data_IF_418805465293
#
_entry.id   IF_418805465293
#
_cell.length_a   1.000
_cell.length_b   1.000
_cell.length_c   1.000
_cell.angle_alpha   90.00
_cell.angle_beta   90.00
_cell.angle_gamma   90.00
#
_symmetry.space_group_name_H-M   'P 1'
#
loop_
_entity.id
_entity.type
_entity.pdbx_description
1 polymer ?
#
# COMPACT_ATOMS: atom_id res chain seq x y z
N UNK A 1 10.39 -1.02 -0.04
CA UNK A 1 11.48 -1.09 0.90
C UNK A 1 11.26 -0.06 0.70
N UNK A 2 12.11 0.90 -0.24
CA UNK A 2 12.26 2.19 -0.52
C UNK A 2 11.33 3.46 0.51
N UNK A 3 9.99 3.26 -0.05
CA UNK A 3 8.85 4.20 0.44
C UNK A 3 9.65 4.06 2.58
N UNK A 4 9.79 3.42 3.23
CA UNK A 4 9.92 3.11 4.38
C UNK A 4 11.37 3.64 4.77
N UNK A 5 12.22 3.04 3.69
CA UNK A 5 14.04 4.07 4.00
C UNK A 5 13.69 5.08 3.92
N UNK A 6 13.31 5.87 3.06
CA UNK A 6 13.22 7.77 2.94
C UNK A 6 12.44 7.93 3.84
N UNK A 7 11.46 7.10 4.64
CA UNK A 7 10.80 7.99 6.06
C UNK A 7 11.74 7.82 7.34
N UNK A 8 12.48 6.49 7.09
CA UNK A 8 13.42 6.67 8.10
C UNK A 8 14.68 7.44 8.25
N UNK A 9 15.47 7.83 7.01
CA UNK A 9 16.31 8.83 6.79
C UNK A 9 15.57 10.37 6.89
N UNK A 10 14.46 10.58 7.13
CA UNK A 10 13.78 11.77 6.97
C UNK A 10 13.89 12.85 8.82
N UNK A 11 13.81 10.89 9.32
CA UNK A 11 13.95 11.17 10.93
C UNK A 11 15.44 11.94 11.27
N UNK A 12 15.39 12.99 12.30
CA UNK A 12 16.70 13.18 12.89
C UNK A 12 17.17 12.79 13.90
N UNK A 13 18.18 12.26 14.08
CA UNK A 13 18.70 12.21 15.05
C UNK A 13 18.88 12.27 16.10
N UNK A 14 18.60 13.50 16.55
CA UNK A 14 18.52 14.34 17.51
C UNK A 14 17.26 13.98 18.64
N UNK A 15 16.27 13.82 17.93
CA UNK A 15 15.03 13.24 18.76
C UNK A 15 14.99 11.63 19.32
N UNK A 16 15.83 10.62 18.65
CA UNK A 16 16.26 9.55 18.85
C UNK A 16 17.05 9.29 20.80
N UNK A 17 18.24 10.59 20.02
CA UNK A 17 19.10 10.94 21.44
C UNK A 17 18.62 11.34 22.68
N UNK A 18 17.31 12.16 22.48
CA UNK A 18 16.78 13.15 23.30
C UNK A 18 15.94 11.90 24.10
N UNK A 19 15.00 10.66 23.40
CA UNK A 19 14.75 9.62 23.88
C UNK A 19 15.44 8.71 25.01
N UNK A 20 16.80 8.34 24.43
CA UNK A 20 17.70 8.33 25.12
C UNK A 20 18.69 8.60 26.50
N UNK A 21 18.69 10.04 26.50
CA UNK A 21 19.22 10.83 27.46
C UNK A 21 18.29 10.99 28.83
N UNK A 22 16.89 11.04 28.62
CA UNK A 22 15.72 11.06 29.24
C UNK A 22 15.13 9.36 30.00
N UNK A 23 16.24 8.62 29.58
CA UNK A 23 16.19 7.30 30.35
C UNK A 23 15.24 5.89 29.63
N UNK A 24 14.67 6.29 28.67
CA UNK A 24 14.09 5.41 27.61
C UNK A 24 14.92 4.23 27.47
N UNK A 25 14.11 2.99 27.45
CA UNK A 25 14.95 2.00 27.33
C UNK A 25 14.62 1.88 25.59
N UNK A 26 15.55 1.12 24.76
CA UNK A 26 15.35 1.28 23.46
C UNK A 26 13.98 1.14 22.71
N UNK A 27 13.34 -0.20 23.51
CA UNK A 27 12.05 -0.56 23.23
C UNK A 27 10.88 0.28 23.44
N UNK A 28 11.17 1.61 23.96
CA UNK A 28 10.48 2.40 24.40
C UNK A 28 10.50 3.34 23.67
N UNK A 29 11.68 3.73 22.97
CA UNK A 29 12.36 4.77 22.78
C UNK A 29 11.32 4.46 20.57
N UNK A 30 11.82 3.47 20.69
CA UNK A 30 11.18 3.02 19.14
C UNK A 30 9.71 2.89 19.04
N UNK A 31 8.74 2.39 20.29
CA UNK A 31 7.11 1.77 20.02
C UNK A 31 6.59 3.74 20.25
N UNK A 32 7.33 4.55 20.84
CA UNK A 32 6.63 5.96 21.21
C UNK A 32 7.26 7.00 20.37
N UNK A 33 8.35 7.05 19.47
CA UNK A 33 8.99 7.83 18.86
C UNK A 33 8.79 7.39 17.54
N UNK A 34 9.94 6.44 17.26
CA UNK A 34 10.56 6.17 16.16
C UNK A 34 8.81 5.36 14.97
N UNK A 35 8.50 4.47 15.68
CA UNK A 35 7.31 3.86 15.11
C UNK A 35 6.13 4.50 14.69
N UNK A 36 5.80 5.70 15.80
CA UNK A 36 4.77 6.71 14.70
C UNK A 36 5.27 7.77 13.69
N UNK A 37 6.53 7.88 14.14
CA UNK A 37 7.09 9.05 12.94
C UNK A 37 7.43 7.83 11.46
N UNK A 38 7.47 6.88 11.51
CA UNK A 38 7.59 5.75 10.51
C UNK A 38 6.34 5.27 9.51
N UNK A 39 5.54 5.46 10.89
CA UNK A 39 4.28 4.94 10.36
C UNK A 39 3.66 5.21 9.27
N UNK A 40 3.49 6.69 8.76
CA UNK A 40 3.45 7.25 7.32
C UNK A 40 4.07 6.18 6.38
N UNK A 41 5.50 6.37 6.35
CA UNK A 41 6.46 5.72 5.45
C UNK A 41 5.70 4.52 5.02
N UNK A 42 5.72 3.62 6.39
CA UNK A 42 5.10 2.39 6.29
C UNK A 42 3.73 2.41 5.47
N UNK A 43 2.89 2.81 5.95
CA UNK A 43 1.60 2.74 5.54
C UNK A 43 1.71 3.30 3.76
N UNK A 44 2.34 3.93 3.52
CA UNK A 44 2.86 4.53 1.91
C UNK A 44 3.61 3.26 1.36
N UNK A 45 4.33 2.56 2.21
CA UNK A 45 4.80 1.43 1.11
C UNK A 45 4.11 0.23 1.25
N UNK A 46 3.28 0.23 2.19
CA UNK A 46 2.02 -0.96 2.14
C UNK A 46 1.08 -0.51 1.12
N UNK A 47 0.45 0.35 0.34
CA UNK A 47 -0.12 0.87 -0.24
C UNK A 47 -0.27 0.93 -1.91
N UNK A 48 1.64 0.88 -1.28
CA UNK A 48 2.48 1.00 -2.83
C UNK A 48 2.03 -0.43 -3.50
N UNK A 49 2.22 -1.72 -2.52
CA UNK A 49 2.31 -3.00 -2.23
C UNK A 49 1.41 -3.59 -2.51
N UNK A 50 0.03 -3.19 -2.48
CA UNK A 50 -1.47 -3.67 -2.24
C UNK A 50 -1.85 -3.31 -3.84
N UNK A 51 -1.07 -1.68 -4.41
CA UNK A 51 -1.72 -2.01 -5.43
C UNK A 51 -0.97 -2.28 -6.44
N UNK A 52 0.13 -2.92 -6.16
CA UNK A 52 0.90 -4.19 -7.35
C UNK A 52 0.28 -4.80 -7.35
N UNK A 53 0.44 -5.89 -5.94
CA UNK A 53 -0.34 -6.91 -5.87
C UNK A 53 -1.92 -6.90 -6.96
N UNK A 54 -2.72 -5.92 -6.60
CA UNK A 54 -3.97 -6.05 -7.10
C UNK A 54 -4.33 -6.10 -8.50
N UNK A 55 -3.39 -5.58 -8.82
CA UNK A 55 -3.05 -5.93 -10.81
C UNK A 55 -2.69 -7.09 -11.40
N UNK A 56 -1.95 -7.71 -10.03
CA UNK A 56 -1.46 -8.92 -10.52
C UNK A 56 -2.23 -9.80 -11.26
N UNK A 57 -1.54 -10.47 -12.55
CA UNK A 57 -2.58 -11.10 -13.52
C UNK A 57 -1.49 -12.85 -13.42
N UNK A 58 -0.67 -12.70 -13.55
CA UNK A 58 0.47 -13.96 -14.07
C UNK A 58 0.48 -14.57 -13.06
N UNK A 59 0.76 -14.39 -11.89
CA UNK A 59 0.67 -15.27 -10.43
C UNK A 59 -0.36 -15.85 -9.84
N UNK A 60 -1.46 -14.63 -10.38
CA UNK A 60 -3.09 -15.34 -10.49
C UNK A 60 -3.51 -16.48 -11.21
N UNK A 61 -2.92 -15.95 -12.52
CA UNK A 61 -3.67 -17.58 -13.56
C UNK A 61 -2.66 -18.50 -13.72
N UNK A 62 -1.68 -18.68 -13.03
CA UNK A 62 -0.93 -19.94 -12.65
C UNK A 62 -1.05 -20.63 -11.63
N UNK A 63 -1.78 -19.99 -10.44
CA UNK A 63 -2.14 -20.58 -9.22
C UNK A 63 -3.67 -20.97 -9.09
N UNK A 64 -4.44 -19.71 -9.79
CA UNK A 64 -5.92 -20.06 -9.22
C UNK A 64 -6.49 -21.25 -9.60
N UNK A 65 -7.13 -21.83 -8.70
CA UNK A 65 -7.99 -23.45 -8.87
C UNK A 65 -8.74 -22.73 -9.35
N UNK A 66 -9.60 -23.68 -10.98
CA UNK A 66 -10.71 -23.22 -11.52
C UNK A 66 -12.04 -23.19 -11.06
N UNK A 67 -12.12 -23.19 -9.78
CA UNK A 67 -13.78 -22.80 -9.20
C UNK A 67 -13.32 -21.40 -8.46
N UNK A 68 -12.44 -20.39 -8.70
CA UNK A 68 -12.10 -19.23 -7.79
C UNK A 68 -11.38 -18.34 -8.81
N UNK A 69 -12.31 -17.05 -9.52
CA UNK A 69 -11.74 -16.45 -10.03
C UNK A 69 -11.28 -14.86 -9.61
N UNK A 70 -9.80 -14.53 -9.54
CA UNK A 70 -10.19 -13.37 -8.87
C UNK A 70 -10.18 -12.56 -10.12
N UNK A 71 -10.33 -10.70 -9.89
CA UNK A 71 -10.98 -10.23 -10.27
C UNK A 71 -9.76 -10.14 -11.59
N UNK A 72 -8.08 -10.10 -12.05
CA UNK A 72 -7.21 -9.98 -13.17
C UNK A 72 -7.87 -11.54 -14.09
N UNK A 73 -7.58 -12.94 -13.45
CA UNK A 73 -8.21 -13.17 -14.20
C UNK A 73 -9.62 -13.99 -14.70
N UNK A 74 -10.60 -13.11 -14.14
CA UNK A 74 -11.62 -13.17 -14.72
C UNK A 74 -11.80 -12.29 -15.96
N UNK A 75 -11.76 -11.10 -15.48
CA UNK A 75 -10.96 -10.00 -17.29
C UNK A 75 -10.80 -10.92 -18.18
N UNK A 76 -9.59 -11.26 -18.04
CA UNK A 76 -9.04 -12.18 -18.87
C UNK A 76 -9.64 -13.44 -19.57
N UNK A 77 -10.86 -13.87 -18.33
CA UNK A 77 -11.25 -14.95 -19.16
C UNK A 77 -12.41 -14.47 -20.33
N UNK A 78 -12.86 -13.47 -19.84
CA UNK A 78 -14.11 -13.30 -20.54
C UNK A 78 -13.96 -12.53 -21.87
N UNK A 79 -12.63 -11.67 -21.68
CA UNK A 79 -11.56 -11.65 -23.25
C UNK A 79 -12.19 -12.72 -23.91
N UNK A 80 -10.98 -13.84 -23.55
CA UNK A 80 -10.90 -15.00 -24.39
C UNK A 80 -12.13 -15.66 -24.88
N UNK A 81 -13.37 -15.33 -24.13
CA UNK A 81 -14.67 -15.77 -24.20
C UNK A 81 -15.52 -15.01 -25.62
N UNK A 82 -14.96 -14.19 -26.11
CA UNK A 82 -15.89 -13.32 -26.61
C UNK A 82 -16.76 -11.67 -25.80
N UNK A 83 -16.82 -12.38 -24.59
CA UNK A 83 -17.95 -11.35 -23.44
C UNK A 83 -16.88 -9.68 -23.45
N UNK A 84 -16.23 -9.65 -24.57
CA UNK A 84 -15.23 -8.43 -24.39
C UNK A 84 -15.89 -7.36 -22.93
N UNK A 85 -17.64 -7.02 -23.58
CA UNK A 85 -18.20 -5.75 -22.86
C UNK A 85 -18.18 -6.18 -21.26
N UNK A 86 -18.25 -7.23 -20.90
CA UNK A 86 -18.34 -7.71 -19.42
C UNK A 86 -16.75 -7.51 -18.47
N UNK A 87 -16.16 -7.92 -19.60
CA UNK A 87 -14.74 -8.19 -18.64
C UNK A 87 -14.42 -6.11 -18.96
N UNK A 88 -14.92 -5.64 -20.03
CA UNK A 88 -14.73 -4.20 -19.86
C UNK A 88 -15.16 -2.90 -18.76
N UNK A 89 -16.54 -4.00 -18.63
CA UNK A 89 -17.39 -3.39 -17.33
C UNK A 89 -16.40 -3.46 -15.70
N UNK A 90 -16.03 -4.76 -15.58
CA UNK A 90 -15.04 -4.90 -14.06
C UNK A 90 -13.80 -4.67 -14.59
N UNK A 91 -13.28 -4.60 -15.87
CA UNK A 91 -12.01 -3.58 -15.61
C UNK A 91 -11.83 -2.16 -15.11
N UNK A 92 -13.66 -1.29 -15.65
CA UNK A 92 -13.48 0.20 -15.27
C UNK A 92 -14.18 0.14 -13.42
N UNK A 93 -14.71 -0.52 -12.99
CA UNK A 93 -14.85 -0.74 -11.25
C UNK A 93 -13.45 -0.81 -10.99
N UNK A 94 -12.57 -2.15 -11.43
CA UNK A 94 -11.25 -2.25 -10.41
C UNK A 94 -10.40 -0.68 -10.87
N UNK A 95 -10.18 -0.43 -11.64
CA UNK A 95 -9.72 1.17 -12.12
C UNK A 95 -10.83 2.17 -10.79
N UNK A 96 -11.86 2.34 -10.78
CA UNK A 96 -12.79 3.28 -9.90
C UNK A 96 -12.16 3.08 -8.48
N UNK A 97 -12.01 1.25 -8.06
CA UNK A 97 -11.67 1.37 -6.56
C UNK A 97 -10.54 1.73 -6.30
N UNK A 98 -9.37 1.45 -7.13
CA UNK A 98 -8.04 1.41 -7.00
C UNK A 98 -7.60 2.71 -7.24
N UNK A 99 -8.22 3.94 -8.09
CA UNK A 99 -7.95 4.96 -8.17
C UNK A 99 -8.25 6.15 -7.04
N UNK A 100 -9.53 5.86 -6.13
CA UNK A 100 -10.77 6.14 -5.20
C UNK A 100 -9.87 5.79 -3.62
N UNK A 101 -8.81 4.32 -4.10
CA UNK A 101 -8.55 3.92 -2.75
C UNK A 101 -6.89 5.16 -2.83
N UNK A 102 -6.43 5.34 -3.61
CA UNK A 102 -5.43 5.80 -4.20
C UNK A 102 -5.34 7.63 -3.47
N UNK A 103 -6.91 8.24 -4.12
CA UNK A 103 -7.33 9.66 -3.60
C UNK A 103 -7.25 9.36 -2.15
N UNK A 104 -7.93 8.81 -1.91
CA UNK A 104 -8.13 8.51 -0.02
C UNK A 104 -7.27 8.69 0.46
N UNK A 105 -5.97 7.76 0.06
CA UNK A 105 -4.51 7.58 0.62
C UNK A 105 -3.91 9.39 0.94
N UNK A 106 -3.88 9.71 -0.81
CA UNK A 106 -3.11 11.01 -1.06
C UNK A 106 -3.64 12.17 -0.08
N UNK A 107 -5.37 12.39 -0.17
CA UNK A 107 -5.83 12.98 1.17
C UNK A 107 -5.67 12.96 2.42
N UNK A 108 -5.60 11.44 2.87
CA UNK A 108 -4.93 11.24 4.72
C UNK A 108 -3.73 11.90 4.84
N UNK A 109 -2.53 11.21 3.81
CA UNK A 109 -1.60 11.98 3.86
C UNK A 109 -1.14 13.59 3.81
N UNK A 110 -1.83 13.85 2.97
CA UNK A 110 -1.64 15.10 3.14
C UNK A 110 -2.63 16.48 3.84
N UNK A 111 -3.44 16.05 4.44
CA UNK A 111 -3.93 16.31 6.57
C UNK A 111 -2.57 16.71 6.97
N UNK A 112 -1.44 15.89 6.96
CA UNK A 112 -0.65 16.13 7.99
C UNK A 112 0.61 16.53 7.74
N UNK A 113 0.20 17.34 6.98
CA UNK A 113 1.40 18.49 6.05
C UNK A 113 1.50 19.90 6.66
N UNK A 114 0.45 19.87 7.04
CA UNK A 114 -0.29 21.41 7.78
C UNK A 114 0.00 21.72 9.34
N UNK A 115 0.23 20.82 9.79
CA UNK A 115 0.17 21.35 11.55
C UNK A 115 1.77 20.96 11.77
#
# INVERSE_FOLDING_TARGET
VQYVTSAFTQINDNLLQAGRVFGGTPTYVFRRVTLPMISRGIFAGWMMIFIIAFRELVTASLIAPPNTLVVSTYINREFEQGSVSLGMAMAVLCVLITTTALLVFNRCVGKQKGA
#
